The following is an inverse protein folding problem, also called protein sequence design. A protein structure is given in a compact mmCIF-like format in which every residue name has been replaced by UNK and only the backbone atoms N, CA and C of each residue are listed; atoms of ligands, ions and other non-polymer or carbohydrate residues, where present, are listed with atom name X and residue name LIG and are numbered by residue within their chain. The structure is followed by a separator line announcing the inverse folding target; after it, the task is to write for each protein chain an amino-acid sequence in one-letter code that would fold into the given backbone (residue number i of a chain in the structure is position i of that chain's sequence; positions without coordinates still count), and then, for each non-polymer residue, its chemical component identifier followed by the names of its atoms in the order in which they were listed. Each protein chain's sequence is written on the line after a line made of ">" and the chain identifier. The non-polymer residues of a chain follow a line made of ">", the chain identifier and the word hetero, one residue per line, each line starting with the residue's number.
data_IF_798939429235
#
_entry.id   IF_798939429235
#
_cell.length_a   1.000
_cell.length_b   1.000
_cell.length_c   1.000
_cell.angle_alpha   90.00
_cell.angle_beta   90.00
_cell.angle_gamma   90.00
#
_symmetry.space_group_name_H-M   'P 1'
#
loop_
_entity.id
_entity.type
_entity.pdbx_description
1 polymer ?
#
# COMPACT_ATOMS: atom_id res chain seq x y z
N UNK A 1 -7.95 3.27 10.45
CA UNK A 1 -9.20 3.14 11.04
C UNK A 1 -9.24 1.37 11.83
N UNK A 2 -9.17 0.71 10.28
CA UNK A 2 -9.66 -0.58 11.38
C UNK A 2 -8.34 -1.11 11.85
N UNK A 3 -7.07 -0.91 11.77
CA UNK A 3 -6.00 -1.04 13.18
C UNK A 3 -6.84 -0.72 14.44
N UNK A 4 -7.05 0.37 14.50
CA UNK A 4 -7.23 1.26 15.80
C UNK A 4 -8.88 0.47 16.57
N UNK A 5 -9.41 -0.35 15.27
CA UNK A 5 -10.56 -0.87 16.22
C UNK A 5 -10.23 -1.94 16.55
N UNK A 6 -9.23 -3.18 15.98
CA UNK A 6 -9.39 -4.30 16.40
C UNK A 6 -7.99 -3.97 17.36
N UNK A 7 -7.08 -3.55 17.23
CA UNK A 7 -5.96 -3.97 18.18
C UNK A 7 -5.92 -2.80 19.32
N UNK A 8 -6.20 -3.46 20.44
CA UNK A 8 -6.38 -2.56 21.10
C UNK A 8 -4.88 -1.73 21.44
N UNK A 9 -4.95 -0.13 22.05
CA UNK A 9 -4.11 0.86 21.74
C UNK A 9 -5.13 1.86 22.96
N UNK A 10 -3.43 2.12 23.43
CA UNK A 10 -3.50 3.27 24.93
C UNK A 10 -3.79 4.82 24.59
N UNK A 11 -3.74 5.20 23.23
CA UNK A 11 -3.05 6.35 22.65
C UNK A 11 -5.27 6.84 23.09
N UNK A 12 -5.40 7.97 23.30
CA UNK A 12 -6.29 9.08 23.35
C UNK A 12 -6.96 9.53 22.05
N UNK A 13 -8.36 9.44 21.96
CA UNK A 13 -9.01 9.85 20.59
C UNK A 13 -8.16 10.53 19.86
N UNK A 14 -7.71 11.80 20.62
CA UNK A 14 -7.35 13.10 19.65
C UNK A 14 -6.30 12.87 18.89
N UNK A 15 -5.25 11.75 19.42
CA UNK A 15 -3.93 11.01 19.07
C UNK A 15 -4.33 10.00 17.99
N UNK A 16 -5.46 9.26 18.19
CA UNK A 16 -5.44 8.40 17.23
C UNK A 16 -6.09 9.39 15.72
N UNK A 17 -6.63 10.01 15.82
CA UNK A 17 -7.01 11.15 14.70
C UNK A 17 -5.88 11.67 14.25
N UNK A 18 -5.27 12.24 14.71
CA UNK A 18 -4.17 12.93 14.22
C UNK A 18 -2.91 11.92 13.68
N UNK A 19 -3.07 10.35 14.35
CA UNK A 19 -2.17 9.65 13.19
C UNK A 19 -3.10 9.39 12.14
N UNK A 20 -4.50 9.25 12.14
CA UNK A 20 -5.42 9.03 10.59
C UNK A 20 -5.23 10.20 9.95
N UNK A 21 -4.71 11.69 10.47
CA UNK A 21 -5.32 12.64 9.73
C UNK A 21 -3.44 12.78 9.10
N UNK A 22 -2.38 12.17 9.19
CA UNK A 22 -0.96 12.16 8.90
C UNK A 22 -1.37 10.73 8.16
N UNK A 23 -1.76 9.68 7.92
CA UNK A 23 -1.96 8.97 7.10
C UNK A 23 -2.62 9.37 5.59
N UNK A 24 -4.15 10.29 6.02
CA UNK A 24 -4.31 10.78 5.38
C UNK A 24 -3.34 11.97 4.27
N UNK A 25 -3.25 12.65 4.85
CA UNK A 25 -2.06 13.87 4.45
C UNK A 25 -1.24 13.15 3.28
N UNK A 26 -0.47 12.48 4.20
CA UNK A 26 0.54 11.78 3.41
C UNK A 26 0.18 10.67 1.97
N UNK A 27 -0.91 9.67 2.37
CA UNK A 27 -1.20 8.82 1.09
C UNK A 27 -2.20 9.51 0.18
N UNK A 28 -2.61 10.65 0.31
CA UNK A 28 -3.96 10.83 -0.13
C UNK A 28 -3.31 12.38 -0.71
N UNK A 29 -3.35 13.32 0.37
CA UNK A 29 -3.54 14.74 -0.37
C UNK A 29 -2.00 15.35 -1.17
N UNK A 30 -1.03 14.35 -0.24
CA UNK A 30 0.58 14.74 -1.17
C UNK A 30 0.54 14.87 -2.47
N UNK A 31 0.28 13.23 -2.68
CA UNK A 31 0.23 12.81 -4.07
C UNK A 31 -0.58 13.04 -5.58
N UNK A 32 -1.78 13.49 -4.68
CA UNK A 32 -3.24 14.00 -5.47
C UNK A 32 -2.22 16.06 -6.00
N UNK A 33 -1.66 16.47 -5.11
CA UNK A 33 -1.25 17.73 -5.12
C UNK A 33 -0.03 17.51 -6.63
N UNK A 34 0.58 16.62 -5.89
CA UNK A 34 1.90 16.24 -6.59
C UNK A 34 1.83 16.15 -8.51
N UNK A 35 0.29 14.80 -8.53
CA UNK A 35 -0.01 14.90 -9.96
C UNK A 35 -0.64 15.86 -10.91
N UNK A 36 -1.33 16.90 -9.92
CA UNK A 36 -2.18 18.31 -10.01
C UNK A 36 -0.48 18.78 -11.38
N UNK A 37 0.59 19.19 -9.66
CA UNK A 37 1.50 19.78 -10.39
C UNK A 37 2.36 18.78 -11.47
N UNK A 38 2.52 17.97 -11.77
CA UNK A 38 3.16 16.78 -12.71
C UNK A 38 2.38 17.06 -14.30
N UNK A 39 0.80 16.90 -13.76
CA UNK A 39 -0.13 17.70 -14.87
C UNK A 39 0.87 18.73 -15.95
N UNK A 40 0.66 19.83 -14.88
CA UNK A 40 1.07 21.52 -15.17
C UNK A 40 1.93 21.33 -15.50
N UNK A 41 3.33 21.05 -15.23
CA UNK A 41 4.64 20.99 -15.83
C UNK A 41 4.81 19.65 -17.20
N UNK A 42 3.75 18.98 -17.67
CA UNK A 42 3.52 18.57 -18.78
C UNK A 42 4.68 17.33 -18.37
N UNK A 43 4.88 16.51 -17.57
CA UNK A 43 5.11 15.29 -16.89
C UNK A 43 4.46 14.09 -16.98
N UNK A 44 2.80 14.25 -16.94
CA UNK A 44 1.85 13.66 -17.08
C UNK A 44 1.20 14.10 -18.48
N UNK A 45 0.87 13.15 -19.34
CA UNK A 45 -0.59 13.89 -20.37
C UNK A 45 -2.07 13.46 -19.55
N UNK A 46 -2.17 13.16 -18.88
CA UNK A 46 -3.66 12.68 -18.19
C UNK A 46 -3.38 12.32 -16.24
N UNK A 47 -4.65 12.62 -16.08
CA UNK A 47 -4.57 11.90 -14.40
C UNK A 47 -4.73 10.20 -14.71
N UNK A 48 -4.73 9.77 -15.37
CA UNK A 48 -4.99 8.05 -15.55
C UNK A 48 -3.91 7.66 -15.58
N UNK A 49 -2.71 8.21 -15.85
CA UNK A 49 -1.25 7.65 -15.96
C UNK A 49 -1.00 6.24 -16.27
N UNK A 50 -1.41 6.40 -17.64
CA UNK A 50 -1.71 5.20 -18.49
C UNK A 50 -0.24 3.99 -18.76
N UNK A 51 0.56 4.72 -18.96
CA UNK A 51 1.96 4.52 -19.16
C UNK A 51 2.85 4.39 -18.35
N UNK A 52 3.88 3.20 -18.75
CA UNK A 52 4.90 3.02 -17.30
C UNK A 52 6.27 4.07 -17.37
N UNK A 53 5.83 4.67 -18.37
CA UNK A 53 6.96 6.52 -18.57
C UNK A 53 6.45 7.34 -17.22
N UNK A 54 5.17 7.53 -17.76
CA UNK A 54 4.73 8.70 -16.86
C UNK A 54 4.25 7.84 -15.11
N UNK A 55 4.36 6.46 -15.04
CA UNK A 55 4.37 5.62 -13.50
C UNK A 55 5.16 6.16 -12.99
N UNK A 56 6.77 6.13 -13.73
CA UNK A 56 7.82 6.07 -12.46
C UNK A 56 7.88 7.58 -12.06
N UNK A 57 7.72 8.83 -11.86
CA UNK A 57 7.80 9.63 -10.79
C UNK A 57 6.60 9.63 -10.19
N UNK A 58 5.60 9.37 -10.21
CA UNK A 58 4.62 9.28 -9.38
C UNK A 58 5.16 8.01 -8.11
N UNK A 59 5.44 6.85 -8.50
CA UNK A 59 5.93 6.21 -7.88
C UNK A 59 7.05 6.02 -7.07
N UNK A 60 8.04 6.41 -7.81
CA UNK A 60 9.41 6.84 -6.82
C UNK A 60 9.19 7.81 -5.78
N UNK A 61 7.85 8.67 -6.13
CA UNK A 61 7.67 9.43 -4.92
C UNK A 61 6.68 8.74 -4.09
N UNK A 62 5.98 7.75 -4.60
CA UNK A 62 5.65 7.19 -3.49
C UNK A 62 6.05 6.16 -2.63
N UNK A 63 7.45 5.86 -3.05
CA UNK A 63 8.01 4.68 -2.17
C UNK A 63 8.45 5.39 -1.39
N UNK A 64 8.94 7.04 -1.81
CA UNK A 64 9.71 7.51 -0.25
C UNK A 64 8.85 8.22 0.88
N UNK A 65 7.76 9.00 -0.02
CA UNK A 65 6.49 9.02 1.22
C UNK A 65 5.83 7.81 2.02
N UNK A 66 6.22 6.59 1.74
CA UNK A 66 5.23 5.44 2.48
C UNK A 66 6.51 5.10 3.30
N UNK A 67 7.84 5.52 3.34
CA UNK A 67 9.14 4.99 3.77
C UNK A 67 9.18 6.22 4.88
N UNK A 68 9.15 7.44 4.45
CA UNK A 68 9.12 8.23 5.93
C UNK A 68 8.26 8.21 7.05
N UNK A 69 6.90 7.72 6.18
CA UNK A 69 5.36 7.72 6.94
C UNK A 69 5.76 6.16 7.77
N UNK A 70 6.67 5.14 7.49
CA UNK A 70 6.72 4.08 8.46
C UNK A 70 7.89 4.85 9.36
N UNK A 71 8.73 5.41 8.66
CA UNK A 71 9.63 6.14 9.88
C UNK A 71 9.13 6.77 10.95
N UNK A 72 8.50 7.80 10.38
CA UNK A 72 7.51 8.44 11.38
C UNK A 72 6.92 7.79 12.28
N UNK A 73 6.27 6.85 12.07
CA UNK A 73 5.23 6.57 12.91
C UNK A 73 5.94 5.31 13.77
N UNK A 74 6.93 4.14 13.28
CA UNK A 74 7.43 3.74 13.99
C UNK A 74 8.38 4.55 15.03
N UNK A 75 8.75 5.67 15.39
CA UNK A 75 8.95 6.17 16.43
C UNK A 75 8.29 6.38 17.45
N UNK A 76 7.00 5.95 17.27
CA UNK A 76 6.10 5.93 18.21
C UNK A 76 5.53 5.39 18.64
N UNK A 77 5.44 4.99 20.41
CA UNK A 77 5.42 3.76 21.02
C UNK A 77 3.86 3.11 21.03
N UNK A 78 3.76 1.79 20.68
CA UNK A 78 2.69 1.12 20.43
C UNK A 78 1.77 1.23 18.69
N UNK A 79 2.66 2.09 17.82
CA UNK A 79 2.51 2.19 16.75
C UNK A 79 3.66 1.47 15.94
N UNK A 80 4.52 0.72 16.06
CA UNK A 80 5.46 0.03 15.78
C UNK A 80 4.60 -1.28 14.91
N UNK A 81 3.52 -1.49 14.84
CA UNK A 81 2.87 -2.85 14.31
C UNK A 81 2.25 -2.18 12.79
N UNK A 82 1.61 -0.74 13.14
CA UNK A 82 0.97 0.27 12.14
C UNK A 82 2.01 0.45 11.06
N UNK A 83 3.33 1.08 11.69
CA UNK A 83 4.47 0.91 10.56
C UNK A 83 4.86 -0.14 9.79
N UNK A 84 4.63 -1.44 10.17
CA UNK A 84 5.08 -2.51 9.00
C UNK A 84 4.43 -2.55 7.63
N UNK A 85 2.65 -1.77 7.60
CA UNK A 85 2.13 -1.76 6.75
C UNK A 85 2.96 -0.48 5.62
N UNK A 86 3.55 0.54 6.33
CA UNK A 86 3.90 1.63 5.37
C UNK A 86 5.39 1.12 4.96
N UNK A 87 5.92 0.52 5.69
CA UNK A 87 7.52 -0.34 5.43
C UNK A 87 6.85 -1.36 4.19
N UNK A 88 6.08 -2.37 4.26
CA UNK A 88 6.05 -3.14 3.23
C UNK A 88 5.39 -2.25 2.48
N UNK A 89 4.68 -1.53 1.96
CA UNK A 89 4.28 -1.08 1.12
C UNK A 89 5.20 0.11 -0.10
N UNK A 90 6.09 0.99 0.90
CA UNK A 90 7.43 1.58 0.26
C UNK A 90 8.23 -0.34 -0.56
N UNK A 91 8.78 -1.04 0.41
CA UNK A 91 9.15 -2.12 -0.31
C UNK A 91 8.43 -2.58 -1.88
N UNK A 92 7.43 -2.92 -1.65
CA UNK A 92 6.41 -3.27 -2.74
C UNK A 92 6.50 -2.69 -3.77
N UNK A 93 6.38 -1.09 -3.28
CA UNK A 93 6.00 0.00 -4.75
C UNK A 93 7.54 0.15 -5.20
N UNK A 94 9.20 -0.23 -4.27
CA UNK A 94 9.95 0.26 -4.93
C UNK A 94 10.61 -1.10 -5.98
N UNK A 95 9.54 -2.09 -5.31
CA UNK A 95 9.85 -3.66 -6.31
C UNK A 95 8.86 -3.70 -7.99
N UNK A 96 8.09 -2.81 -7.30
CA UNK A 96 6.90 -2.54 -8.74
C UNK A 96 7.91 -1.12 -9.72
N UNK A 97 8.56 -0.23 -9.27
CA UNK A 97 9.54 0.48 -9.83
C UNK A 97 10.69 -0.25 -10.34
N UNK A 98 11.30 -1.06 -10.05
CA UNK A 98 12.14 -2.10 -10.94
C UNK A 98 11.46 -2.72 -11.84
N UNK A 99 10.32 -3.59 -11.95
CA UNK A 99 9.80 -4.25 -12.64
C UNK A 99 8.99 -3.35 -14.12
N UNK A 100 9.19 -2.00 -13.70
CA UNK A 100 9.00 -0.79 -14.84
C UNK A 100 10.14 -1.20 -15.96
N UNK A 101 11.58 -1.14 -15.47
CA UNK A 101 12.59 -1.54 -16.90
C UNK A 101 12.60 -2.80 -17.58
N UNK A 102 12.10 -3.77 -16.89
CA UNK A 102 11.26 -4.80 -17.57
C UNK A 102 9.64 -4.61 -18.26
N UNK A 103 9.13 -4.02 -17.95
CA UNK A 103 8.18 -3.50 -19.09
C UNK A 103 6.86 -4.25 -18.67
N UNK A 104 7.16 -4.88 -17.65
CA UNK A 104 6.07 -5.14 -16.60
C UNK A 104 4.70 -4.58 -15.79
N UNK A 105 3.57 -4.19 -16.14
CA UNK A 105 2.18 -3.22 -15.61
C UNK A 105 1.83 -3.71 -14.28
N UNK A 106 2.67 -4.24 -13.24
CA UNK A 106 2.05 -4.87 -12.00
C UNK A 106 1.04 -4.10 -11.90
N UNK A 107 -0.23 -4.61 -11.16
CA UNK A 107 -1.33 -4.31 -10.78
C UNK A 107 -1.32 -4.10 -9.12
N UNK A 108 -0.97 -2.65 -9.16
CA UNK A 108 -0.79 -1.65 -7.86
C UNK A 108 -2.20 -1.76 -6.89
N UNK A 109 -3.34 -1.94 -7.37
CA UNK A 109 -4.41 -2.28 -7.02
C UNK A 109 -4.42 -3.82 -6.34
N UNK A 110 -4.51 -4.52 -6.97
CA UNK A 110 -4.30 -6.04 -5.90
C UNK A 110 -3.24 -6.33 -5.40
N UNK A 111 -1.81 -5.49 -5.47
CA UNK A 111 -0.91 -5.17 -4.80
C UNK A 111 -1.21 -4.99 -3.72
N UNK A 112 -1.81 -3.60 -3.13
CA UNK A 112 -2.51 -3.03 -2.17
C UNK A 112 -3.34 -3.88 -1.25
N UNK A 113 -3.91 -4.89 -2.20
CA UNK A 113 -4.42 -6.10 -1.26
C UNK A 113 -3.96 -6.82 -0.51
N UNK A 114 -3.04 -7.37 -1.15
CA UNK A 114 -1.82 -8.56 -1.21
C UNK A 114 -1.63 -7.96 -0.06
N UNK A 115 -0.89 -6.44 0.12
CA UNK A 115 -0.42 -6.10 1.53
C UNK A 115 -0.98 -6.00 2.53
N UNK A 116 -2.69 -5.46 2.41
CA UNK A 116 -3.33 -5.31 3.70
C UNK A 116 -4.18 -6.99 4.05
N UNK A 117 -3.76 -8.33 2.89
CA UNK A 117 -3.77 -9.22 3.81
C UNK A 117 -2.89 -9.79 4.24
N UNK A 118 -1.36 -9.88 3.59
CA UNK A 118 -0.42 -9.69 4.33
C UNK A 118 -0.08 -9.59 6.15
N UNK A 119 -0.22 -8.29 5.51
CA UNK A 119 -0.47 -7.20 7.23
C UNK A 119 -1.45 -7.65 8.12
N UNK A 120 -2.51 -8.15 8.11
CA UNK A 120 -3.25 -8.74 9.08
C UNK A 120 -2.94 -10.46 9.80
N UNK A 121 -2.10 -10.90 8.34
CA UNK A 121 -1.82 -12.36 8.66
C UNK A 121 -0.89 -12.09 9.44
N UNK A 122 0.46 -10.92 9.45
CA UNK A 122 1.03 -11.22 10.28
C UNK A 122 1.10 -10.08 11.74
N UNK A 123 -0.26 -9.51 11.53
CA UNK A 123 -0.74 -9.11 13.08
C UNK A 123 -1.62 -9.86 13.89
N UNK A 124 -1.73 -11.08 13.21
CA UNK A 124 -2.31 -12.38 13.88
C UNK A 124 -1.77 -13.02 14.26
N UNK A 125 -0.61 -12.94 13.99
CA UNK A 125 0.56 -13.58 14.96
C UNK A 125 1.38 -12.80 16.42
N UNK A 126 1.57 -11.61 15.75
CA UNK A 126 1.93 -10.53 16.83
C UNK A 126 0.83 -10.28 18.13
N UNK A 127 -0.05 -10.58 17.91
CA UNK A 127 -0.92 -10.43 18.72
C UNK A 127 -1.96 -11.11 19.47
N UNK A 128 -1.34 -12.80 18.60
CA UNK A 128 -1.98 -13.91 19.30
C UNK A 128 -3.84 -13.93 19.09
N UNK A 129 -3.87 -12.97 18.16
CA UNK A 129 -5.36 -12.74 17.81
C UNK A 129 -5.79 -13.04 16.47
N UNK A 130 -6.72 -14.02 16.32
CA UNK A 130 -7.45 -14.51 15.00
C UNK A 130 -7.89 -12.97 14.41
N UNK A 131 -7.52 -12.68 13.05
CA UNK A 131 -8.08 -11.58 11.95
C UNK A 131 -8.84 -12.72 10.76
N UNK A 132 -9.06 -13.69 11.22
CA UNK A 132 -9.56 -14.36 10.08
C UNK A 132 -10.84 -13.92 8.88
N UNK A 133 -11.96 -13.32 9.89
CA UNK A 133 -13.08 -12.96 8.88
C UNK A 133 -12.40 -11.81 8.25
N UNK A 134 -11.64 -10.72 9.01
CA UNK A 134 -10.88 -9.64 7.49
C UNK A 134 -10.36 -10.25 6.70
N UNK A 135 -9.30 -11.01 6.29
CA UNK A 135 -8.70 -11.64 5.53
C UNK A 135 -9.48 -12.48 4.83
N UNK A 136 -10.34 -13.29 4.72
CA UNK A 136 -11.50 -13.33 4.15
C UNK A 136 -12.32 -12.71 3.21
N UNK A 137 -12.20 -11.81 4.15
CA UNK A 137 -13.49 -10.71 2.99
C UNK A 137 -12.11 -9.87 2.33
N UNK A 138 -10.90 -9.66 2.52
CA UNK A 138 -9.81 -9.17 2.18
C UNK A 138 -10.21 -9.51 0.89
N UNK A 139 -10.07 -10.76 0.70
CA UNK A 139 -9.48 -12.51 -0.14
C UNK A 139 -10.72 -11.71 -1.56
N UNK A 140 -11.69 -12.29 -0.84
CA UNK A 140 -13.31 -12.12 -1.37
C UNK A 140 -13.22 -10.19 -2.42
N UNK A 141 -12.71 -9.58 -1.51
CA UNK A 141 -12.58 -8.15 -2.19
C UNK A 141 -11.57 -8.09 -3.38
N UNK A 142 -10.59 -8.98 -3.03
CA UNK A 142 -9.09 -9.21 -4.09
C UNK A 142 -9.93 -9.77 -5.78
N UNK A 143 -10.70 -10.90 -5.46
CA UNK A 143 -11.21 -11.88 -6.25
C UNK A 143 -12.31 -10.83 -7.10
N UNK A 144 -13.17 -9.94 -6.60
CA UNK A 144 -13.80 -8.86 -7.37
C UNK A 144 -12.83 -7.82 -7.90
N UNK A 145 -12.06 -7.28 -7.25
CA UNK A 145 -11.00 -5.77 -8.22
C UNK A 145 -10.49 -6.72 -9.45
N UNK A 146 -9.91 -8.16 -9.26
CA UNK A 146 -9.28 -8.78 -9.77
C UNK A 146 -9.81 -8.77 -11.12
N UNK A 147 -11.11 -9.34 -11.19
CA UNK A 147 -12.37 -9.77 -12.41
C UNK A 147 -12.37 -8.55 -12.65
N UNK A 148 -12.91 -6.98 -11.78
CA UNK A 148 -13.09 -5.88 -12.44
C UNK A 148 -11.86 -5.43 -13.37
N UNK A 149 -10.35 -5.48 -12.91
CA UNK A 149 -9.58 -5.38 -13.75
C UNK A 149 -9.12 -6.00 -14.85
N UNK A 150 -9.55 -6.85 -14.98
CA UNK A 150 -9.43 -7.91 -16.10
C UNK A 150 -10.77 -7.63 -17.44
N UNK A 151 -11.62 -7.31 -16.76
CA UNK A 151 -13.35 -7.32 -17.66
C UNK A 151 -12.86 -5.63 -18.01
N UNK A 152 -11.97 -4.52 -17.72
CA UNK A 152 -12.31 -3.64 -18.47
C UNK A 152 -10.60 -3.81 -19.02
N UNK A 153 -9.65 -4.53 -19.08
CA UNK A 153 -8.80 -4.87 -19.81
C UNK A 153 -7.54 -3.87 -19.58
N UNK A 154 -7.81 -3.99 -18.19
CA UNK A 154 -6.75 -3.38 -17.97
C UNK A 154 -5.04 -2.98 -17.21
N UNK A 155 -5.34 -4.67 -17.17
CA UNK A 155 -4.20 -5.14 -16.81
C UNK A 155 -4.38 -7.01 -17.38
N UNK A 156 -3.54 -7.67 -17.85
CA UNK A 156 -3.29 -8.66 -17.62
C UNK A 156 -3.07 -9.72 -16.47
N UNK A 157 -3.67 -11.06 -16.60
CA UNK A 157 -3.96 -11.91 -15.66
C UNK A 157 -2.29 -12.05 -14.77
N UNK A 158 -1.23 -11.87 -15.68
CA UNK A 158 0.00 -12.08 -15.08
C UNK A 158 0.60 -11.01 -14.13
N UNK A 159 0.22 -9.84 -14.92
CA UNK A 159 0.18 -8.25 -13.71
C UNK A 159 -0.60 -8.20 -12.68
N UNK A 160 -1.41 -8.70 -12.79
CA UNK A 160 -2.43 -9.29 -11.14
C UNK A 160 -1.82 -9.78 -10.30
N UNK A 161 -1.20 -11.48 -11.00
CA UNK A 161 -0.85 -12.23 -9.47
C UNK A 161 0.47 -11.52 -9.82
N UNK A 162 1.04 -11.05 -10.01
CA UNK A 162 2.60 -10.10 -9.60
C UNK A 162 2.23 -9.59 -8.64
N UNK A 163 1.42 -8.05 -9.41
CA UNK A 163 1.08 -7.70 -7.91
C UNK A 163 0.63 -8.02 -6.65
N UNK A 164 -0.59 -8.82 -6.62
CA UNK A 164 -0.70 -9.61 -5.72
C UNK A 164 0.08 -9.95 -4.49
N UNK A 165 1.27 -10.78 -5.27
CA UNK A 165 2.10 -11.64 -4.37
C UNK A 165 3.80 -10.92 -4.36
N UNK A 166 3.33 -10.23 -4.64
CA UNK A 166 4.54 -8.76 -4.32
C UNK A 166 3.69 -8.18 -3.05
N UNK A 167 3.15 -7.34 -2.98
CA UNK A 167 2.25 -7.03 -2.10
C UNK A 167 2.07 -8.05 -0.74
N UNK A 168 1.30 -9.29 -1.03
CA UNK A 168 1.62 -10.44 0.55
C UNK A 168 2.79 -10.64 0.69
N UNK A 169 4.25 -10.89 -0.20
CA UNK A 169 5.31 -11.63 0.21
C UNK A 169 6.07 -10.37 0.84
N UNK A 170 6.06 -9.02 0.23
CA UNK A 170 6.52 -8.01 0.91
C UNK A 170 6.61 -7.38 2.27
N UNK A 171 5.08 -7.84 3.26
CA UNK A 171 4.90 -7.95 4.43
C UNK A 171 5.55 -8.92 5.27
N UNK A 172 5.83 -9.98 4.74
CA UNK A 172 6.27 -11.28 5.81
C UNK A 172 8.08 -10.82 5.58
N UNK A 173 8.63 -10.54 4.57
CA UNK A 173 10.09 -10.05 3.93
C UNK A 173 9.92 -8.89 5.05
N UNK A 174 9.57 -7.55 5.30
CA UNK A 174 9.70 -6.19 5.74
C UNK A 174 9.47 -7.24 7.76
N UNK A 175 8.33 -7.68 8.05
CA UNK A 175 8.49 -8.22 8.98
C UNK A 175 9.91 -9.35 9.83
N UNK A 176 10.38 -9.67 9.13
CA UNK A 176 11.60 -10.29 9.27
C UNK A 176 13.04 -8.98 9.38
N UNK A 177 12.70 -8.12 8.73
CA UNK A 177 13.83 -7.16 8.69
C UNK A 177 13.79 -6.43 9.58
N UNK A 178 12.73 -6.07 10.51
CA UNK A 178 12.08 -5.12 11.84
C UNK A 178 12.18 -5.90 12.99
#
# INVERSE_FOLDING_TARGET
>A
MLYFLLIPSNLVSNQKLMVLSLVFIVTYLIPLLILVLFKKLKFIKNYKVESIKERKLPIALMVFLFYLLGTTISNVANLRGLSLLFYATSLALFIVYILFFFKIKASVHLLSLGIFIGFFMILSNIHAKSFIIVIIILFLIAGLLASARLALKAHTTKEIYIGFFIGLLTTSIVYFLL
#
